data_IF_006297077463
#
_entry.id   IF_006297077463
#
_cell.length_a   1.000
_cell.length_b   1.000
_cell.length_c   1.000
_cell.angle_alpha   90.00
_cell.angle_beta   90.00
_cell.angle_gamma   90.00
#
_symmetry.space_group_name_H-M   'P 1'
#
loop_
_entity.id
_entity.type
_entity.pdbx_description
1 polymer ?
#
# COMPACT_ATOMS: atom_id res chain seq x y z
N UNK A 1 -77.81 -16.41 -45.29
CA UNK A 1 -77.15 -15.35 -44.63
C UNK A 1 -76.74 -15.90 -43.13
N UNK A 2 -77.04 -15.93 -42.62
CA UNK A 2 -76.31 -16.09 -40.88
C UNK A 2 -76.01 -17.38 -40.33
N UNK A 3 -76.27 -18.24 -41.06
CA UNK A 3 -75.87 -19.94 -40.90
C UNK A 3 -74.40 -19.34 -41.36
N UNK A 4 -74.34 -19.06 -42.89
CA UNK A 4 -73.06 -19.38 -43.51
C UNK A 4 -71.99 -18.79 -42.60
N UNK A 5 -71.75 -17.61 -42.25
CA UNK A 5 -71.31 -16.97 -41.10
C UNK A 5 -70.76 -17.89 -40.01
N UNK A 6 -71.99 -17.85 -39.51
CA UNK A 6 -71.88 -18.41 -38.44
C UNK A 6 -71.08 -19.68 -38.46
N UNK A 7 -70.98 -21.03 -39.98
CA UNK A 7 -69.70 -21.73 -39.66
C UNK A 7 -68.56 -21.33 -39.92
N UNK A 8 -68.22 -20.55 -40.95
CA UNK A 8 -67.05 -19.76 -41.52
C UNK A 8 -66.52 -19.03 -39.87
N UNK A 9 -67.44 -18.74 -38.76
CA UNK A 9 -66.48 -18.50 -37.62
C UNK A 9 -66.60 -19.18 -36.98
N UNK A 10 -67.00 -20.50 -36.84
CA UNK A 10 -66.30 -21.78 -36.43
C UNK A 10 -65.37 -22.53 -36.62
N UNK A 11 -65.12 -22.58 -38.44
CA UNK A 11 -63.65 -22.76 -39.36
C UNK A 11 -62.74 -22.45 -38.58
N UNK A 12 -62.92 -20.78 -38.39
CA UNK A 12 -61.64 -19.87 -38.38
C UNK A 12 -61.58 -20.10 -36.98
N UNK A 13 -62.27 -19.91 -35.72
CA UNK A 13 -62.36 -20.48 -34.82
C UNK A 13 -61.46 -21.99 -34.47
N UNK A 14 -61.73 -22.86 -35.27
CA UNK A 14 -60.86 -24.21 -35.36
C UNK A 14 -59.31 -23.70 -35.87
N UNK A 15 -59.21 -23.10 -36.81
CA UNK A 15 -58.06 -23.27 -37.74
C UNK A 15 -56.83 -21.99 -36.49
N UNK A 16 -57.42 -20.85 -35.93
CA UNK A 16 -57.08 -20.38 -35.16
C UNK A 16 -56.87 -20.83 -33.97
N UNK A 17 -56.95 -22.30 -32.84
CA UNK A 17 -57.01 -22.66 -32.19
C UNK A 17 -55.82 -23.87 -32.37
N UNK A 18 -55.70 -24.17 -33.58
CA UNK A 18 -54.87 -24.85 -34.29
C UNK A 18 -53.48 -24.01 -34.46
N UNK A 19 -53.23 -22.81 -35.34
CA UNK A 19 -52.33 -21.96 -34.97
C UNK A 19 -51.52 -21.57 -33.70
N UNK A 20 -52.49 -21.62 -32.01
CA UNK A 20 -51.66 -20.92 -31.21
C UNK A 20 -50.97 -21.79 -30.61
N UNK A 21 -50.33 -22.84 -30.85
CA UNK A 21 -49.44 -23.31 -30.36
C UNK A 21 -47.82 -22.78 -31.59
N UNK A 22 -48.14 -23.03 -32.52
CA UNK A 22 -46.81 -22.41 -33.46
C UNK A 22 -47.01 -21.14 -33.09
N UNK A 23 -47.72 -19.66 -33.26
CA UNK A 23 -47.92 -18.69 -32.24
C UNK A 23 -46.99 -18.36 -31.19
N UNK A 24 -47.37 -19.52 -30.12
CA UNK A 24 -46.65 -19.06 -28.81
C UNK A 24 -45.10 -19.87 -29.13
N UNK A 25 -45.10 -20.42 -30.15
CA UNK A 25 -43.51 -20.87 -30.30
C UNK A 25 -42.72 -19.67 -30.87
N UNK A 26 -43.59 -19.06 -31.88
CA UNK A 26 -43.09 -17.58 -32.52
C UNK A 26 -42.74 -16.76 -31.60
N UNK A 27 -43.57 -16.53 -30.62
CA UNK A 27 -43.43 -15.51 -29.84
C UNK A 27 -42.19 -16.12 -28.90
N UNK A 28 -41.82 -16.94 -28.42
CA UNK A 28 -40.77 -17.74 -27.66
C UNK A 28 -39.51 -18.03 -28.42
N UNK A 29 -39.63 -17.92 -29.29
CA UNK A 29 -38.34 -17.54 -30.65
C UNK A 29 -37.98 -16.41 -30.98
N UNK A 30 -38.88 -15.52 -30.96
CA UNK A 30 -38.79 -13.73 -31.14
C UNK A 30 -38.00 -13.68 -29.51
N UNK A 31 -38.87 -13.72 -28.75
CA UNK A 31 -37.82 -13.72 -27.01
C UNK A 31 -37.15 -13.83 -26.86
N UNK A 32 -36.38 -15.16 -27.50
CA UNK A 32 -35.06 -15.87 -27.01
C UNK A 32 -34.29 -15.11 -27.90
N UNK A 33 -34.53 -14.42 -29.52
CA UNK A 33 -33.43 -13.93 -29.90
C UNK A 33 -33.08 -12.38 -29.86
N UNK A 34 -34.75 -11.58 -29.04
CA UNK A 34 -34.47 -10.58 -28.88
C UNK A 34 -33.74 -10.51 -27.13
N UNK A 35 -33.14 -11.35 -26.44
CA UNK A 35 -32.85 -11.56 -25.19
C UNK A 35 -31.37 -12.16 -25.84
N UNK A 36 -31.08 -12.92 -26.34
CA UNK A 36 -29.64 -13.13 -27.04
C UNK A 36 -29.21 -11.94 -27.60
N UNK A 37 -29.83 -10.61 -28.49
CA UNK A 37 -29.60 -9.78 -28.76
C UNK A 37 -29.41 -8.80 -27.73
N UNK A 38 -30.02 -8.52 -26.59
CA UNK A 38 -29.72 -7.52 -25.65
C UNK A 38 -28.71 -7.93 -24.93
N UNK A 39 -28.64 -9.35 -24.90
CA UNK A 39 -27.49 -9.59 -23.62
C UNK A 39 -26.10 -9.26 -24.85
N UNK A 40 -26.17 -9.32 -25.97
CA UNK A 40 -24.54 -9.05 -26.68
C UNK A 40 -24.60 -7.78 -27.07
N UNK A 41 -25.87 -6.94 -26.94
CA UNK A 41 -25.45 -5.31 -26.66
C UNK A 41 -25.28 -4.53 -25.36
N UNK A 42 -25.50 -5.48 -24.28
CA UNK A 42 -25.15 -4.94 -23.03
C UNK A 42 -23.68 -5.59 -22.88
N UNK A 43 -23.69 -6.69 -23.18
CA UNK A 43 -22.00 -7.22 -22.86
C UNK A 43 -20.99 -6.02 -23.41
N UNK A 44 -20.71 -5.25 -24.12
CA UNK A 44 -19.86 -4.03 -23.98
C UNK A 44 -19.80 -3.21 -22.85
N UNK A 45 -20.84 -2.48 -22.86
CA UNK A 45 -21.24 -1.37 -21.96
C UNK A 45 -20.66 -2.31 -19.91
N UNK A 46 -21.07 -3.83 -20.01
CA UNK A 46 -20.77 -4.10 -18.93
C UNK A 46 -19.57 -4.23 -18.56
N UNK A 47 -18.65 -4.83 -19.45
CA UNK A 47 -17.23 -5.02 -19.83
C UNK A 47 -16.82 -3.22 -19.39
N UNK A 48 -17.18 -2.66 -19.72
CA UNK A 48 -16.55 -1.23 -19.73
C UNK A 48 -17.08 -1.15 -18.18
N UNK A 49 -18.06 -0.82 -18.12
CA UNK A 49 -18.41 -0.56 -16.86
C UNK A 49 -17.80 -1.48 -15.24
N UNK A 50 -17.39 -2.55 -15.58
CA UNK A 50 -16.76 -3.35 -14.81
C UNK A 50 -14.92 -3.02 -14.61
N UNK A 51 -14.36 -2.81 -15.66
CA UNK A 51 -13.23 -2.17 -15.75
C UNK A 51 -13.21 -0.62 -15.35
N UNK A 52 -14.34 -0.07 -15.69
CA UNK A 52 -14.23 1.69 -14.52
C UNK A 52 -14.43 1.26 -12.95
N UNK A 53 -14.87 0.78 -12.11
CA UNK A 53 -15.40 -0.07 -11.27
C UNK A 53 -13.95 -0.75 -10.66
N UNK A 54 -13.37 -1.77 -11.55
CA UNK A 54 -11.78 -1.90 -11.41
C UNK A 54 -10.81 -1.14 -11.20
N UNK A 55 -10.84 -0.18 -12.08
CA UNK A 55 -9.92 1.45 -12.16
C UNK A 55 -10.31 1.77 -10.60
N UNK A 56 -11.60 2.12 -10.42
CA UNK A 56 -12.36 2.83 -8.82
C UNK A 56 -11.37 2.48 -7.78
N UNK A 57 -11.70 1.26 -7.54
CA UNK A 57 -11.27 0.18 -7.07
C UNK A 57 -9.42 0.65 -6.55
N UNK A 58 -9.03 0.47 -7.86
CA UNK A 58 -7.26 0.32 -7.92
C UNK A 58 -6.92 1.94 -7.03
N UNK A 59 -7.30 3.03 -7.94
CA UNK A 59 -7.31 3.93 -7.36
C UNK A 59 -7.24 4.57 -6.15
N UNK A 60 -8.47 3.95 -5.53
CA UNK A 60 -8.73 4.15 -3.67
C UNK A 60 -7.66 3.25 -3.09
N UNK A 61 -7.43 1.77 -3.62
CA UNK A 61 -6.56 1.39 -2.78
C UNK A 61 -5.09 1.67 -2.21
N UNK A 62 -4.34 2.13 -3.83
CA UNK A 62 -3.65 2.83 -3.95
C UNK A 62 -3.54 4.00 -2.97
N UNK A 63 -4.52 5.24 -3.16
CA UNK A 63 -4.64 6.67 -2.67
C UNK A 63 -4.64 5.97 -0.96
N UNK A 64 -5.44 4.89 -0.52
CA UNK A 64 -5.40 4.47 1.10
C UNK A 64 -4.50 3.91 1.71
N UNK A 65 -3.56 3.03 0.99
CA UNK A 65 -2.65 2.32 1.07
C UNK A 65 -1.24 2.78 1.05
N UNK A 66 -1.04 3.61 -0.20
CA UNK A 66 0.23 4.07 0.42
C UNK A 66 -0.14 5.93 0.32
N UNK A 67 -0.73 6.80 0.51
CA UNK A 67 -1.00 7.58 1.14
C UNK A 67 -1.88 8.39 2.41
N UNK A 68 -2.66 7.79 2.46
CA UNK A 68 -3.78 7.94 3.57
C UNK A 68 -3.52 7.25 4.96
N UNK A 69 -2.88 6.08 4.71
CA UNK A 69 -1.97 5.17 5.87
C UNK A 69 -0.78 5.45 6.71
N UNK A 70 0.07 6.14 5.56
CA UNK A 70 1.21 7.38 6.19
C UNK A 70 0.60 8.19 7.10
N UNK A 71 0.01 9.36 6.65
CA UNK A 71 -0.24 10.03 7.32
C UNK A 71 -0.86 10.01 8.97
N UNK A 72 -2.29 8.87 8.57
CA UNK A 72 -3.10 8.17 9.81
C UNK A 72 -2.02 7.83 11.17
N UNK A 73 -1.00 6.75 10.51
CA UNK A 73 -0.15 6.20 11.50
C UNK A 73 0.66 7.87 12.60
N UNK A 74 0.94 8.75 11.72
CA UNK A 74 1.13 9.84 11.98
C UNK A 74 0.57 10.99 12.63
N UNK A 75 -0.74 10.00 13.11
CA UNK A 75 -1.60 11.77 13.75
C UNK A 75 -2.76 12.74 13.38
N UNK A 76 -2.16 12.04 12.02
CA UNK A 76 -2.63 13.33 10.70
C UNK A 76 -3.87 12.40 9.60
N UNK A 77 -4.70 13.55 9.14
CA UNK A 77 -5.82 12.98 8.37
C UNK A 77 -5.91 13.80 6.77
N UNK A 78 -5.56 13.46 5.15
CA UNK A 78 -5.57 14.12 4.95
C UNK A 78 -7.32 14.70 4.51
N UNK A 79 -7.14 16.33 4.44
CA UNK A 79 -8.56 17.10 4.55
C UNK A 79 -9.08 17.13 3.31
N UNK A 80 -8.56 16.83 2.02
CA UNK A 80 -9.03 16.95 0.58
C UNK A 80 -9.35 15.45 0.14
N UNK A 81 -9.81 14.54 0.69
CA UNK A 81 -9.73 12.95 0.02
C UNK A 81 -10.24 12.71 -1.13
N UNK A 82 -11.10 13.32 -1.68
CA UNK A 82 -11.77 13.78 -3.34
C UNK A 82 -10.59 13.98 -3.94
N UNK A 83 -9.96 14.85 -4.08
CA UNK A 83 -9.00 15.19 -4.44
C UNK A 83 -7.80 14.21 -5.42
N UNK A 84 -8.08 13.76 -3.57
CA UNK A 84 -6.79 12.75 -3.89
C UNK A 84 -7.20 11.56 -4.93
N UNK A 85 -8.27 11.24 -4.82
CA UNK A 85 -8.70 10.11 -5.57
C UNK A 85 -8.95 10.32 -6.65
N UNK A 86 -9.34 11.45 -7.14
CA UNK A 86 -9.50 12.32 -8.25
C UNK A 86 -7.93 11.84 -9.19
N UNK A 87 -6.94 12.57 -8.27
CA UNK A 87 -5.62 12.61 -8.75
C UNK A 87 -4.96 11.53 -9.13
N UNK A 88 -5.55 10.22 -7.73
CA UNK A 88 -5.24 8.73 -8.54
C UNK A 88 -5.63 8.24 -9.53
N UNK A 89 -7.08 8.46 -9.51
CA UNK A 89 -7.64 8.04 -10.45
C UNK A 89 -6.97 8.13 -12.10
N UNK A 90 -6.72 9.82 -12.20
CA UNK A 90 -6.11 10.80 -13.45
C UNK A 90 -4.63 9.78 -13.48
N UNK A 91 -3.76 9.79 -12.35
CA UNK A 91 -2.56 9.08 -12.66
C UNK A 91 -2.71 7.38 -13.22
N UNK A 92 -3.66 7.07 -12.97
CA UNK A 92 -3.55 5.52 -12.82
C UNK A 92 -4.16 5.62 -14.34
N UNK A 93 -5.34 6.22 -14.53
CA UNK A 93 -5.68 5.79 -16.47
C UNK A 93 -4.81 6.52 -16.88
N UNK A 94 -4.11 7.19 -16.95
CA UNK A 94 -2.88 7.73 -17.59
C UNK A 94 -1.50 6.85 -18.18
N UNK A 95 -1.35 5.70 -16.58
CA UNK A 95 -0.17 5.08 -16.62
C UNK A 95 -0.65 3.23 -17.92
N UNK A 96 -2.20 3.11 -17.16
CA UNK A 96 -2.87 1.79 -17.70
C UNK A 96 -3.13 2.46 -19.39
N UNK A 97 -3.00 3.24 -20.10
CA UNK A 97 -3.66 3.89 -21.16
C UNK A 97 -5.25 3.53 -20.99
N UNK A 98 -5.70 3.31 -19.93
CA UNK A 98 -7.42 2.65 -19.95
C UNK A 98 -8.17 4.25 -20.35
N UNK A 99 -8.91 3.45 -21.78
CA UNK A 99 -10.29 3.94 -22.11
C UNK A 99 -9.75 5.91 -22.33
N UNK A 100 -10.08 5.74 -23.92
CA UNK A 100 -9.76 7.40 -24.26
C UNK A 100 -10.65 8.28 -23.72
N UNK A 101 -10.73 8.94 -22.73
CA UNK A 101 -11.42 10.11 -22.55
C UNK A 101 -11.48 10.10 -20.78
N UNK A 102 -11.13 9.27 -20.20
CA UNK A 102 -11.36 8.80 -18.65
C UNK A 102 -11.35 9.83 -17.49
N UNK A 103 -9.80 10.30 -18.30
CA UNK A 103 -8.97 11.23 -17.45
C UNK A 103 -9.66 12.61 -17.82
N UNK A 104 -10.28 12.67 -18.96
CA UNK A 104 -10.97 14.14 -19.56
C UNK A 104 -12.11 14.45 -17.86
N UNK A 105 -12.87 13.26 -18.34
CA UNK A 105 -13.84 13.16 -17.28
C UNK A 105 -13.97 13.31 -16.02
N UNK A 106 -12.89 12.86 -15.58
CA UNK A 106 -12.39 13.27 -14.36
C UNK A 106 -12.25 14.91 -14.26
N UNK A 107 -11.61 15.75 -15.04
CA UNK A 107 -11.67 16.78 -15.07
C UNK A 107 -12.96 17.73 -15.02
N UNK A 108 -14.44 17.16 -15.32
CA UNK A 108 -15.32 17.56 -15.15
C UNK A 108 -15.93 18.27 -14.07
N UNK A 109 -16.93 18.79 -13.87
CA UNK A 109 -17.20 19.68 -12.88
C UNK A 109 -17.85 18.09 -12.01
N UNK A 110 -17.48 18.18 -10.29
CA UNK A 110 -17.64 16.89 -9.76
C UNK A 110 -19.06 16.76 -9.49
N UNK A 111 -19.84 15.90 -9.03
CA UNK A 111 -21.35 15.86 -8.70
C UNK A 111 -21.17 16.64 -7.07
N UNK A 112 -20.09 16.22 -6.55
CA UNK A 112 -19.93 16.99 -4.92
C UNK A 112 -19.59 17.99 -5.13
N UNK A 113 -19.51 19.37 -5.80
CA UNK A 113 -19.73 20.63 -6.48
C UNK A 113 -21.16 21.16 -6.22
N UNK A 114 -22.80 20.18 -6.06
CA UNK A 114 -23.59 20.24 -5.84
C UNK A 114 -24.37 20.29 -4.61
N UNK A 115 -23.12 20.12 -3.55
CA UNK A 115 -23.48 19.63 -2.22
C UNK A 115 -23.25 21.44 -1.79
N UNK A 116 -24.00 21.50 -0.31
CA UNK A 116 -23.88 23.21 0.34
C UNK A 116 -22.78 23.00 0.87
N UNK A 117 -22.11 22.37 1.63
CA UNK A 117 -20.55 22.46 2.32
C UNK A 117 -19.90 21.35 2.13
N UNK A 118 -19.18 21.24 0.57
CA UNK A 118 -18.62 20.21 -0.56
C UNK A 118 -17.79 19.83 0.47
N UNK A 119 -16.87 20.79 1.14
CA UNK A 119 -15.44 20.60 2.31
C UNK A 119 -15.75 19.82 3.44
N UNK A 120 -16.96 20.41 4.00
CA UNK A 120 -17.11 19.58 5.47
C UNK A 120 -17.34 18.25 4.92
N UNK A 121 -18.53 17.59 4.30
CA UNK A 121 -18.60 16.62 3.50
C UNK A 121 -17.38 15.91 3.24
N UNK A 122 -16.51 16.23 2.83
CA UNK A 122 -15.42 15.39 2.61
C UNK A 122 -14.57 15.44 3.88
N UNK A 123 -14.65 15.87 4.17
CA UNK A 123 -13.45 15.89 5.80
C UNK A 123 -14.24 14.80 6.39
N UNK A 124 -15.82 15.02 6.80
CA UNK A 124 -16.42 13.72 7.60
C UNK A 124 -16.46 12.24 6.67
N UNK A 125 -16.40 12.51 5.18
CA UNK A 125 -15.47 10.98 4.29
C UNK A 125 -14.51 11.10 4.79
N UNK A 126 -13.25 11.43 5.19
CA UNK A 126 -12.27 11.33 5.42
C UNK A 126 -11.87 10.70 6.62
N UNK A 127 -12.19 11.63 7.80
CA UNK A 127 -12.40 10.86 9.10
C UNK A 127 -13.44 9.41 9.00
N UNK A 128 -14.18 9.68 8.39
CA UNK A 128 -15.14 7.88 8.81
C UNK A 128 -13.94 6.97 7.77
N UNK A 129 -13.17 7.22 6.79
CA UNK A 129 -12.64 6.26 5.76
C UNK A 129 -11.28 6.28 6.59
N UNK A 130 -10.85 6.89 8.02
CA UNK A 130 -9.91 6.93 8.70
C UNK A 130 -9.92 5.50 9.60
N UNK A 131 -11.74 6.10 10.05
CA UNK A 131 -12.38 5.00 11.25
C UNK A 131 -12.13 4.08 10.62
N UNK A 132 -13.24 3.43 9.38
CA UNK A 132 -12.84 2.03 8.78
C UNK A 132 -12.07 1.42 8.45
N UNK A 133 -10.63 1.97 8.22
CA UNK A 133 -9.37 1.31 8.14
C UNK A 133 -8.79 1.29 8.63
N UNK A 134 -8.41 2.51 10.20
CA UNK A 134 -7.21 2.49 10.59
C UNK A 134 -7.58 2.57 12.33
N UNK A 135 -9.38 2.89 12.25
CA UNK A 135 -9.06 2.97 13.66
C UNK A 135 -8.99 4.14 14.29
N UNK A 136 -9.16 5.58 13.64
CA UNK A 136 -9.03 6.89 13.69
C UNK A 136 -9.97 7.31 14.49
N UNK A 137 -10.44 8.51 15.44
CA UNK A 137 -10.92 9.05 16.26
C UNK A 137 -12.05 9.36 14.91
N UNK A 138 -13.45 9.81 16.02
CA UNK A 138 -14.43 10.52 14.71
C UNK A 138 -14.27 11.84 14.56
N UNK A 139 -13.23 12.54 15.30
CA UNK A 139 -12.94 13.92 15.41
C UNK A 139 -11.90 14.55 14.97
N UNK A 140 -11.80 15.55 14.43
CA UNK A 140 -10.52 16.24 14.47
C UNK A 140 -9.72 16.56 15.90
N UNK A 141 -8.77 16.24 16.15
CA UNK A 141 -8.09 17.27 17.54
C UNK A 141 -6.65 16.86 17.52
N UNK A 142 -6.24 17.50 19.00
CA UNK A 142 -4.37 17.98 18.80
C UNK A 142 -3.72 16.81 18.26
N UNK A 143 -3.81 15.88 18.74
CA UNK A 143 -3.39 14.60 18.34
C UNK A 143 -3.65 13.76 16.78
N UNK A 144 -4.71 14.59 16.27
CA UNK A 144 -5.68 13.75 14.84
C UNK A 144 -5.86 15.32 14.18
N UNK A 145 -4.52 15.56 13.50
CA UNK A 145 -4.94 16.89 12.77
C UNK A 145 -5.21 16.90 11.35
N UNK A 146 -6.24 17.98 10.81
CA UNK A 146 -5.81 17.32 8.70
C UNK A 146 -4.46 17.73 8.69
N UNK A 147 -4.58 17.43 7.48
CA UNK A 147 -3.25 17.63 6.75
C UNK A 147 -3.81 17.80 5.23
N UNK A 148 -3.70 19.28 4.41
CA UNK A 148 -3.51 19.52 3.03
C UNK A 148 -2.40 19.16 2.15
N UNK A 149 -2.57 18.83 0.47
CA UNK A 149 -2.02 17.70 -0.15
C UNK A 149 -0.49 18.55 -0.38
N UNK A 150 -0.25 20.24 -0.33
CA UNK A 150 0.73 21.02 -0.26
C UNK A 150 1.41 20.89 1.21
N UNK A 151 1.23 20.55 2.04
CA UNK A 151 1.65 20.30 3.50
C UNK A 151 1.96 18.86 3.53
N UNK A 152 1.42 18.45 2.80
CA UNK A 152 2.26 16.80 2.76
C UNK A 152 2.99 16.36 2.94
N UNK A 153 4.35 16.58 1.68
CA UNK A 153 5.18 16.40 1.52
C UNK A 153 6.56 16.50 3.00
N UNK A 154 5.98 17.50 3.46
CA UNK A 154 7.06 17.91 4.75
C UNK A 154 6.15 17.35 5.72
N UNK A 155 5.01 17.28 5.86
CA UNK A 155 4.70 16.90 7.29
C UNK A 155 4.09 15.66 7.65
N UNK A 156 4.11 15.03 6.36
CA UNK A 156 3.79 13.12 6.63
C UNK A 156 5.02 12.51 6.34
N UNK A 157 6.00 12.84 5.03
CA UNK A 157 6.84 12.45 4.39
C UNK A 157 8.28 12.54 4.54
N UNK A 158 8.44 13.70 5.52
CA UNK A 158 9.85 13.62 5.64
C UNK A 158 9.79 13.51 7.04
N UNK A 159 8.57 13.41 7.82
CA UNK A 159 8.86 12.77 8.99
C UNK A 159 8.46 11.49 9.18
N UNK A 160 7.97 10.79 8.25
CA UNK A 160 7.95 9.33 8.19
C UNK A 160 9.53 8.89 8.03
N UNK A 161 9.47 9.38 7.15
CA UNK A 161 11.55 9.07 6.78
C UNK A 161 12.03 8.94 7.67
N UNK A 162 12.29 10.01 8.50
CA UNK A 162 13.04 10.71 9.85
C UNK A 162 12.53 9.43 11.09
N UNK A 163 11.22 9.32 11.22
CA UNK A 163 10.93 8.28 12.21
C UNK A 163 11.53 7.12 11.94
N UNK A 164 11.74 6.81 10.32
CA UNK A 164 11.76 5.22 10.60
C UNK A 164 13.59 5.14 10.38
N UNK A 165 14.06 6.19 9.95
CA UNK A 165 15.81 6.33 10.32
C UNK A 165 15.89 6.69 11.40
N UNK A 166 15.15 6.81 12.15
CA UNK A 166 15.54 7.19 14.28
C UNK A 166 15.64 5.25 14.35
N UNK A 167 14.39 4.94 14.34
CA UNK A 167 14.11 3.86 14.73
C UNK A 167 15.33 2.32 14.06
N UNK A 168 15.75 2.68 12.66
CA UNK A 168 16.65 2.04 12.37
C UNK A 168 18.18 1.68 13.24
N UNK A 169 18.28 3.36 13.64
CA UNK A 169 19.85 3.69 14.10
C UNK A 169 19.26 3.27 16.01
N UNK A 170 18.28 3.46 16.21
CA UNK A 170 18.12 2.72 17.51
C UNK A 170 17.97 1.33 17.88
N UNK A 171 17.50 0.37 16.56
CA UNK A 171 17.87 -0.74 16.53
C UNK A 171 19.38 -1.49 16.43
N UNK A 172 20.25 -0.17 15.54
CA UNK A 172 21.59 -1.10 15.41
C UNK A 172 22.44 -0.32 16.34
N UNK A 173 22.21 0.64 17.42
CA UNK A 173 22.53 0.63 19.03
C UNK A 173 22.32 -0.65 19.55
N UNK A 174 20.60 -1.36 19.82
CA UNK A 174 20.31 -1.88 20.59
C UNK A 174 21.41 -3.49 20.18
N UNK A 175 22.06 -3.63 18.48
CA UNK A 175 22.68 -4.70 18.61
C UNK A 175 24.33 -4.34 18.84
N UNK A 176 24.59 -2.89 19.15
CA UNK A 176 26.11 -2.50 19.49
C UNK A 176 27.00 -2.52 18.29
N UNK A 177 26.18 -2.07 17.41
CA UNK A 177 27.27 -1.77 16.17
C UNK A 177 27.83 -0.30 16.60
N UNK A 178 28.82 0.26 16.80
CA UNK A 178 29.46 0.86 17.07
C UNK A 178 29.29 2.21 16.12
N UNK A 179 29.37 3.70 16.71
CA UNK A 179 29.61 4.52 15.75
C UNK A 179 30.89 4.67 15.15
N UNK A 180 31.38 5.24 13.95
CA UNK A 180 32.50 5.01 13.01
C UNK A 180 32.88 6.66 14.60
N UNK A 181 33.75 6.59 14.66
CA UNK A 181 34.55 7.27 16.16
C UNK A 181 35.69 7.59 15.13
N UNK A 182 35.27 8.57 13.84
CA UNK A 182 36.08 9.26 13.21
C UNK A 182 36.85 10.78 14.39
N UNK A 183 37.74 11.39 14.87
CA UNK A 183 37.52 12.32 15.55
C UNK A 183 37.60 13.71 14.81
N UNK A 184 37.92 13.50 13.39
CA UNK A 184 38.18 14.43 12.21
C UNK A 184 36.34 14.93 12.07
N UNK A 185 35.61 14.62 12.49
CA UNK A 185 34.46 14.78 12.61
C UNK A 185 33.26 15.66 13.39
N UNK A 186 32.68 16.57 12.65
CA UNK A 186 32.36 17.47 14.27
C UNK A 186 31.03 16.71 14.82
N UNK A 187 30.58 15.73 14.85
CA UNK A 187 29.85 15.11 15.68
C UNK A 187 29.80 13.30 15.40
N UNK A 188 31.32 12.99 16.21
CA UNK A 188 31.60 11.53 15.79
C UNK A 188 30.73 10.36 16.59
N UNK A 189 29.48 10.67 17.04
CA UNK A 189 28.90 9.74 17.08
C UNK A 189 27.25 9.71 16.67
N UNK A 190 27.23 10.80 15.53
CA UNK A 190 25.79 11.04 14.92
C UNK A 190 25.06 10.00 13.96
N UNK A 191 23.80 9.97 13.73
CA UNK A 191 23.39 8.97 12.52
C UNK A 191 23.63 9.28 11.49
N UNK A 192 24.39 8.30 10.72
CA UNK A 192 24.95 8.69 9.12
C UNK A 192 24.47 7.00 8.33
N UNK A 193 24.60 7.80 7.12
CA UNK A 193 23.88 6.92 6.19
C UNK A 193 24.98 5.36 6.10
N UNK A 194 26.29 6.23 6.03
CA UNK A 194 27.96 5.44 5.81
C UNK A 194 27.49 3.94 7.10
N UNK A 195 27.54 4.49 8.24
CA UNK A 195 27.05 3.12 9.50
C UNK A 195 26.29 2.49 9.34
N UNK A 196 25.07 2.52 8.62
CA UNK A 196 24.09 1.34 8.13
C UNK A 196 24.90 0.62 6.71
N UNK A 197 25.24 1.16 5.72
CA UNK A 197 26.08 0.72 4.79
C UNK A 197 27.41 -0.16 5.40
N UNK A 198 28.14 0.45 6.27
CA UNK A 198 29.09 -0.37 6.31
C UNK A 198 29.19 -1.67 7.50
N UNK A 199 27.90 -1.42 8.28
CA UNK A 199 27.38 -2.94 8.75
C UNK A 199 26.88 -3.90 8.22
N UNK A 200 26.23 -3.40 6.76
CA UNK A 200 25.57 -4.72 6.57
C UNK A 200 26.19 -4.89 5.15
N UNK A 201 27.62 -4.36 4.81
CA UNK A 201 28.70 -4.32 4.16
C UNK A 201 29.44 -5.51 4.63
N UNK A 202 29.68 -5.48 5.69
CA UNK A 202 30.91 -6.16 6.66
C UNK A 202 30.87 -7.65 6.54
N UNK A 203 31.61 -8.63 5.97
CA UNK A 203 31.37 -10.19 5.77
C UNK A 203 31.64 -10.67 7.54
N UNK A 204 30.44 -11.71 7.22
CA UNK A 204 30.20 -12.36 8.88
C UNK A 204 32.04 -12.70 8.88
N UNK A 205 32.09 -12.46 9.99
CA UNK A 205 33.22 -12.69 10.85
C UNK A 205 33.39 -14.17 10.66
N UNK A 206 33.91 -14.75 10.07
CA UNK A 206 34.38 -16.51 10.26
C UNK A 206 34.75 -16.56 11.79
N UNK A 207 34.10 -16.34 12.60
CA UNK A 207 33.83 -16.64 14.02
C UNK A 207 33.71 -18.23 13.62
N UNK A 208 34.23 -19.29 13.22
CA UNK A 208 34.61 -20.52 13.61
C UNK A 208 35.51 -20.61 14.74
N UNK A 209 35.24 -21.26 16.04
CA UNK A 209 36.04 -21.84 16.82
C UNK A 209 36.77 -23.25 16.27
N UNK A 210 38.53 -22.87 16.13
CA UNK A 210 39.46 -23.19 16.13
C UNK A 210 39.00 -24.53 16.54
N UNK A 211 38.09 -25.86 16.35
CA UNK A 211 37.97 -26.79 17.43
C UNK A 211 38.91 -27.48 16.42
N UNK A 212 39.97 -27.97 17.51
CA UNK A 212 41.15 -29.71 16.71
C UNK A 212 40.15 -30.69 16.29
N UNK A 213 40.12 -30.79 15.79
CA UNK A 213 39.84 -32.17 14.69
C UNK A 213 40.18 -33.19 15.58
N UNK A 214 39.49 -34.44 16.18
CA UNK A 214 39.69 -35.82 16.26
C UNK A 214 38.88 -36.66 15.29
N UNK A 215 39.95 -37.50 14.87
CA UNK A 215 40.00 -38.51 13.93
C UNK A 215 38.45 -39.28 14.43
N UNK A 216 37.60 -39.88 13.22
CA UNK A 216 36.72 -40.51 12.93
C UNK A 216 37.35 -41.96 13.25
N UNK A 217 36.56 -43.24 13.67
CA UNK A 217 36.25 -43.97 12.18
C UNK A 217 35.10 -44.53 12.53
N UNK A 218 33.97 -44.93 11.11
CA UNK A 218 33.02 -45.31 11.15
C UNK A 218 32.43 -46.78 11.58
N UNK A 219 30.99 -46.71 11.93
CA UNK A 219 30.56 -47.32 11.24
C UNK A 219 28.65 -47.73 11.46
N UNK A 220 28.28 -48.06 10.42
CA UNK A 220 26.99 -48.29 10.01
C UNK A 220 25.72 -48.27 10.52
N UNK A 221 24.79 -48.16 9.30
CA UNK A 221 23.50 -48.44 8.85
C UNK A 221 22.20 -48.55 9.93
N UNK A 222 21.09 -47.88 8.83
CA UNK A 222 19.77 -48.49 8.63
C UNK A 222 18.72 -47.90 9.94
N UNK A 223 18.09 -47.07 9.14
CA UNK A 223 16.31 -47.81 9.10
C UNK A 223 15.45 -46.17 8.79
N UNK A 224 14.55 -46.75 7.83
CA UNK A 224 13.85 -45.44 7.62
C UNK A 224 12.58 -45.24 7.90
N UNK A 225 11.71 -43.84 7.79
CA UNK A 225 10.34 -43.88 7.53
C UNK A 225 10.17 -42.76 7.11
N UNK A 226 9.46 -42.44 6.45
CA UNK A 226 9.07 -41.40 5.43
C UNK A 226 7.69 -41.31 6.32
N UNK A 227 6.76 -40.57 6.89
CA UNK A 227 5.80 -39.93 6.90
C UNK A 227 5.66 -37.95 7.29
N UNK A 228 5.55 -37.65 6.72
CA UNK A 228 3.88 -36.64 6.59
C UNK A 228 4.66 -35.33 7.59
N UNK A 229 5.25 -34.04 6.82
CA UNK A 229 5.49 -32.73 7.98
C UNK A 229 4.04 -32.06 6.70
N UNK A 230 3.62 -31.42 7.13
CA UNK A 230 1.94 -31.13 6.78
C UNK A 230 2.58 -29.47 5.99
N UNK A 231 2.75 -29.10 4.86
CA UNK A 231 2.53 -27.89 3.85
C UNK A 231 2.87 -27.06 5.28
N UNK A 232 4.27 -26.48 5.10
CA UNK A 232 5.11 -25.29 4.99
C UNK A 232 3.91 -24.28 3.82
N UNK A 233 3.25 -23.48 4.41
CA UNK A 233 2.92 -22.53 4.02
C UNK A 233 3.54 -21.35 4.32
N UNK A 234 3.97 -20.78 2.67
CA UNK A 234 5.12 -19.26 3.30
C UNK A 234 5.84 -19.40 3.92
N UNK A 235 7.55 -20.07 3.25
CA UNK A 235 8.22 -19.29 3.88
C UNK A 235 8.74 -18.12 2.87
N UNK A 236 8.24 -16.93 3.75
CA UNK A 236 8.86 -15.51 3.36
C UNK A 236 10.46 -15.55 3.18
N UNK A 237 10.99 -15.09 1.84
CA UNK A 237 12.55 -15.19 1.54
C UNK A 237 13.16 -14.03 2.36
N UNK A 238 13.61 -15.17 3.30
CA UNK A 238 14.63 -14.35 4.78
C UNK A 238 15.65 -13.59 3.80
N UNK A 239 15.98 -12.27 4.47
CA UNK A 239 17.10 -11.76 3.90
C UNK A 239 18.19 -12.09 3.81
N UNK A 240 19.08 -12.50 2.95
CA UNK A 240 20.01 -13.20 2.47
C UNK A 240 20.99 -13.16 3.39
N UNK A 241 21.65 -12.19 4.08
CA UNK A 241 23.08 -11.89 4.57
C UNK A 241 22.06 -12.04 6.33
N UNK A 242 23.20 -12.79 7.33
CA UNK A 242 23.02 -13.01 8.54
C UNK A 242 22.86 -11.54 9.38
N UNK A 243 23.22 -10.16 9.40
CA UNK A 243 23.37 -9.35 9.53
C UNK A 243 21.73 -8.82 9.11
N UNK A 244 21.47 -8.75 7.70
CA UNK A 244 19.99 -7.99 7.21
C UNK A 244 19.01 -8.76 7.76
N UNK A 245 18.95 -10.33 8.24
CA UNK A 245 18.09 -10.84 9.38
C UNK A 245 17.70 -10.76 10.36
N UNK A 246 18.87 -9.92 11.14
CA UNK A 246 19.07 -9.80 12.17
C UNK A 246 18.42 -7.98 12.28
N UNK A 247 19.17 -7.63 11.62
CA UNK A 247 18.89 -6.03 11.31
C UNK A 247 17.03 -5.84 11.39
N UNK A 248 16.87 -6.53 10.87
CA UNK A 248 15.08 -7.31 10.13
C UNK A 248 14.34 -7.46 11.19
N UNK A 249 14.76 -8.48 11.79
CA UNK A 249 13.78 -8.82 13.03
C UNK A 249 13.79 -7.95 14.51
N UNK A 250 15.03 -7.17 14.05
CA UNK A 250 15.00 -6.39 15.43
C UNK A 250 13.80 -4.87 14.87
N UNK A 251 14.04 -4.18 13.86
CA UNK A 251 12.89 -3.75 13.36
C UNK A 251 11.32 -4.47 13.17
N UNK A 252 11.22 -5.21 13.30
CA UNK A 252 9.79 -5.93 13.63
C UNK A 252 9.61 -6.09 14.68
N UNK A 253 10.63 -6.87 15.89
CA UNK A 253 10.27 -6.43 17.53
C UNK A 253 10.02 -5.40 17.61
N UNK A 254 10.77 -3.86 17.04
CA UNK A 254 10.39 -2.39 17.47
C UNK A 254 9.33 -2.48 17.34
N UNK A 255 8.81 -2.57 15.77
CA UNK A 255 7.54 -2.19 15.35
C UNK A 255 6.38 -3.07 16.42
N UNK A 256 6.24 -3.81 16.43
CA UNK A 256 5.68 -5.07 17.76
C UNK A 256 5.21 -4.32 19.08
N UNK A 257 6.50 -3.54 19.11
CA UNK A 257 6.40 -2.75 20.67
C UNK A 257 5.57 -1.96 20.49
N UNK A 258 5.87 -0.89 19.86
CA UNK A 258 5.11 0.34 19.59
C UNK A 258 3.92 -0.23 19.37
N UNK A 259 3.43 -0.98 18.02
CA UNK A 259 2.07 -0.93 18.29
C UNK A 259 1.49 -1.96 19.47
N UNK A 260 2.00 -2.56 20.14
CA UNK A 260 1.55 -2.53 21.37
C UNK A 260 1.45 -1.67 22.48
N UNK A 261 2.13 -0.70 22.40
CA UNK A 261 2.23 0.55 23.27
C UNK A 261 0.74 1.51 22.76
N UNK A 262 0.68 1.58 21.48
CA UNK A 262 -0.44 2.54 20.54
C UNK A 262 -1.78 1.58 20.96
N UNK A 263 -2.14 0.42 20.71
CA UNK A 263 -3.03 -0.49 21.34
C UNK A 263 -3.35 -0.03 22.61
N UNK A 264 -2.10 -0.47 23.50
CA UNK A 264 -2.64 0.04 25.26
C UNK A 264 -3.33 1.09 25.76
N UNK A 265 -3.05 2.32 24.97
CA UNK A 265 -3.52 3.58 24.66
C UNK A 265 -5.61 3.46 24.85
N UNK A 266 -6.15 3.78 25.14
CA UNK A 266 -7.38 3.76 24.73
C UNK A 266 -7.97 4.57 23.85
N UNK A 267 -8.08 4.72 22.58
CA UNK A 267 -8.58 5.08 21.99
C UNK A 267 -10.20 5.58 21.73
N UNK A 268 -10.07 6.34 21.63
CA UNK A 268 -11.46 7.12 22.77
C UNK A 268 -12.38 7.01 22.98
N UNK A 269 -12.95 6.11 23.57
CA UNK A 269 -14.48 6.46 23.97
C UNK A 269 -15.15 8.00 24.76
N UNK A 270 -15.36 8.50 23.61
CA UNK A 270 -16.23 9.62 24.40
C UNK A 270 -16.27 10.57 22.69
N UNK A 271 -18.01 10.58 22.12
CA UNK A 271 -18.93 11.52 21.64
C UNK A 271 -20.06 10.50 21.57
N UNK A 272 -20.72 10.65 22.56
CA UNK A 272 -22.13 10.60 22.17
C UNK A 272 -22.95 11.54 22.02
N UNK A 273 -23.28 11.73 20.11
CA UNK A 273 -24.38 12.49 19.83
C UNK A 273 -25.26 12.00 19.15
N UNK A 274 -26.58 12.90 18.86
CA UNK A 274 -27.87 11.95 18.55
C UNK A 274 -27.84 11.13 17.12
N UNK A 275 -27.01 11.36 16.90
CA UNK A 275 -26.78 10.49 15.60
C UNK A 275 -25.83 9.09 15.44
N UNK A 276 -25.14 8.38 16.89
CA UNK A 276 -24.16 7.94 16.78
C UNK A 276 -25.08 6.71 17.17
N UNK A 277 -25.93 6.63 17.08
CA UNK A 277 -27.11 5.01 17.58
C UNK A 277 -26.91 4.47 16.21
N UNK A 278 -26.70 4.86 15.10
CA UNK A 278 -26.11 3.94 13.98
C UNK A 278 -25.28 2.87 14.14
N UNK A 279 -24.62 3.51 14.37
CA UNK A 279 -23.11 2.95 14.21
C UNK A 279 -22.28 2.48 15.56
N UNK A 280 -22.74 1.58 16.34
CA UNK A 280 -22.13 1.06 17.36
C UNK A 280 -21.01 1.36 17.29
N UNK A 281 -20.04 2.33 18.48
CA UNK A 281 -19.21 3.13 18.00
C UNK A 281 -17.69 1.90 18.65
N UNK A 282 -18.17 0.72 18.82
CA UNK A 282 -17.06 0.24 18.92
C UNK A 282 -16.35 -1.50 18.34
N UNK A 283 -17.40 -1.91 17.32
CA UNK A 283 -17.04 -3.44 16.85
C UNK A 283 -17.10 -3.02 15.10
N UNK A 284 -17.00 -2.18 14.74
CA UNK A 284 -16.70 -1.79 13.19
C UNK A 284 -15.21 -2.87 12.65
N UNK A 285 -15.31 -3.86 12.17
CA UNK A 285 -13.93 -4.89 12.00
C UNK A 285 -12.79 -4.10 11.18
N UNK A 286 -11.72 -3.98 11.69
CA UNK A 286 -10.65 -3.21 10.65
C UNK A 286 -10.23 -3.64 10.06
N UNK A 287 -10.44 -3.56 9.03
CA UNK A 287 -9.62 -4.27 7.58
C UNK A 287 -8.52 -3.51 7.50
N UNK A 288 -7.30 -4.60 7.96
CA UNK A 288 -6.02 -4.28 7.64
C UNK A 288 -5.79 -4.15 5.85
N UNK A 289 -5.80 -2.80 5.82
CA UNK A 289 -5.41 -2.55 4.38
C UNK A 289 -3.83 -3.07 3.43
N UNK A 290 -2.73 -3.52 4.58
CA UNK A 290 -1.79 -3.86 4.42
C UNK A 290 -1.54 -5.36 4.70
N UNK A 291 -1.33 -6.35 4.02
CA UNK A 291 -0.65 -7.68 4.08
C UNK A 291 0.59 -7.05 5.06
N UNK A 292 0.55 -8.40 5.98
CA UNK A 292 2.00 -8.22 7.20
C UNK A 292 3.07 -7.95 6.02
N UNK A 293 3.62 -6.90 6.71
CA UNK A 293 5.10 -7.29 5.53
C UNK A 293 6.40 -8.09 6.35
N UNK A 294 6.99 -8.16 4.86
CA UNK A 294 8.10 -9.32 5.31
C UNK A 294 9.53 -8.80 6.21
N UNK A 295 10.14 -9.30 6.98
CA UNK A 295 11.40 -8.72 7.35
C UNK A 295 12.14 -8.05 6.14
N UNK A 296 12.62 -8.28 5.11
CA UNK A 296 12.87 -8.02 3.89
C UNK A 296 12.53 -6.48 3.68
N UNK A 297 11.04 -6.68 3.16
CA UNK A 297 10.40 -5.17 2.96
C UNK A 297 10.64 -4.31 4.03
N UNK A 298 10.54 -4.88 5.35
CA UNK A 298 10.60 -3.57 6.48
C UNK A 298 12.22 -3.16 6.61
N UNK A 299 12.52 -4.17 6.04
CA UNK A 299 14.19 -3.49 6.23
C UNK A 299 14.66 -2.62 5.15
N UNK A 300 14.11 -2.59 4.01
CA UNK A 300 14.21 -2.18 2.48
C UNK A 300 13.27 -0.80 2.75
N UNK A 301 12.90 -0.50 3.47
CA UNK A 301 11.73 0.75 3.95
C UNK A 301 12.64 1.69 4.67
N UNK A 302 13.37 1.21 5.80
CA UNK A 302 13.76 1.92 6.53
C UNK A 302 15.36 2.50 6.06
N UNK A 303 15.73 1.46 5.03
CA UNK A 303 17.29 2.07 4.44
C UNK A 303 16.67 3.05 3.53
N UNK A 304 15.61 2.78 2.93
CA UNK A 304 15.13 3.58 2.03
C UNK A 304 14.95 4.98 2.81
N UNK A 305 14.29 5.40 3.85
CA UNK A 305 13.78 6.26 4.70
C UNK A 305 15.00 7.15 4.69
N UNK A 306 16.35 6.11 5.53
CA UNK A 306 17.65 6.55 5.69
C UNK A 306 18.67 7.42 4.48
N UNK A 307 18.61 6.75 3.45
CA UNK A 307 18.89 7.28 2.38
C UNK A 307 17.72 9.00 2.01
N UNK A 308 16.77 9.07 1.99
CA UNK A 308 15.56 9.74 1.45
C UNK A 308 16.55 11.02 2.75
N UNK A 309 16.52 10.77 4.34
CA UNK A 309 16.64 11.81 4.79
C UNK A 309 18.14 12.32 4.65
N UNK A 310 19.26 11.42 3.92
CA UNK A 310 20.55 12.04 3.63
C UNK A 310 20.28 12.61 2.41
N UNK A 311 20.08 12.85 1.81
CA UNK A 311 19.65 13.25 0.33
C UNK A 311 18.84 14.70 0.58
N UNK A 312 18.31 14.67 1.74
CA UNK A 312 17.46 15.98 1.70
C UNK A 312 18.60 16.55 2.55
N UNK A 313 19.25 16.32 3.63
CA UNK A 313 20.07 16.69 4.51
C UNK A 313 21.43 17.51 3.84
N UNK A 314 21.80 16.68 2.52
CA UNK A 314 23.44 16.86 2.50
C UNK A 314 23.36 17.27 0.91
N UNK A 315 21.96 16.46 -0.12
CA UNK A 315 22.25 17.10 -1.72
C UNK A 315 20.81 17.98 -2.09
N UNK A 316 20.14 18.30 -1.20
CA UNK A 316 19.19 19.56 -1.26
C UNK A 316 17.92 18.88 -1.78
N UNK A 317 18.02 17.62 -1.60
CA UNK A 317 16.40 16.73 -2.43
C UNK A 317 15.87 17.22 -1.13
N UNK A 318 14.51 16.94 -2.10
CA UNK A 318 13.24 17.43 -1.57
C UNK A 318 12.05 16.20 -1.72
N UNK A 319 11.02 16.19 0.15
CA UNK A 319 9.50 14.88 -0.17
C UNK A 319 8.92 15.59 -1.25
N UNK A 320 8.68 14.08 -1.72
CA UNK A 320 7.12 14.53 -2.79
C UNK A 320 6.26 13.11 -2.33
N UNK A 321 5.24 13.59 -3.61
CA UNK A 321 4.03 12.69 -3.39
C UNK A 321 4.00 12.24 -4.82
N UNK A 322 4.05 10.89 -5.13
CA UNK A 322 3.20 10.47 -6.20
C UNK A 322 1.99 9.36 -5.59
N UNK A 323 0.75 10.02 -6.31
CA UNK A 323 -0.70 9.59 -6.06
C UNK A 323 -0.57 7.66 -6.16
N UNK A 324 0.13 6.76 -6.77
CA UNK A 324 0.23 5.85 -6.82
C UNK A 324 0.98 5.00 -6.37
N UNK A 325 2.39 5.25 -5.94
CA UNK A 325 3.85 4.94 -5.36
C UNK A 325 4.14 5.25 -4.08
N UNK A 326 3.09 6.30 -3.72
CA UNK A 326 3.39 7.17 -2.44
C UNK A 326 4.81 8.20 -2.08
N UNK A 327 5.22 7.66 -1.19
CA UNK A 327 6.26 9.22 -0.90
C UNK A 327 7.68 8.78 -1.83
N UNK A 328 7.93 10.17 -2.34
CA UNK A 328 9.03 9.72 -3.38
C UNK A 328 9.70 10.91 -3.12
N UNK A 329 11.53 10.78 -3.82
CA UNK A 329 12.42 11.49 -3.27
C UNK A 329 12.64 12.44 -4.71
N UNK A 330 12.86 13.51 -4.19
CA UNK A 330 12.42 14.78 -5.60
C UNK A 330 14.23 14.90 -5.52
N UNK A 331 15.10 14.68 -6.95
CA UNK A 331 16.38 15.22 -6.66
C UNK A 331 16.39 16.22 -7.38
N UNK A 332 16.58 17.37 -7.47
CA UNK A 332 16.88 19.18 -8.88
C UNK A 332 15.16 19.07 -9.25
N UNK A 333 14.61 18.48 -8.30
CA UNK A 333 12.81 18.41 -8.92
C UNK A 333 12.41 17.32 -9.71
N UNK A 334 13.06 16.44 -9.89
CA UNK A 334 12.88 15.23 -10.75
C UNK A 334 12.69 13.94 -9.71
N UNK A 335 11.74 12.99 -10.09
CA UNK A 335 11.62 12.22 -8.75
C UNK A 335 13.16 11.09 -9.37
N UNK A 336 14.00 11.01 -8.26
CA UNK A 336 14.52 10.03 -8.27
C UNK A 336 14.46 8.32 -8.23
N UNK A 337 14.97 7.90 -9.68
CA UNK A 337 14.79 6.62 -10.21
C UNK A 337 15.93 5.55 -9.48
N UNK A 338 15.99 4.35 -9.72
CA UNK A 338 16.87 3.34 -9.51
C UNK A 338 17.08 2.97 -8.07
N UNK A 339 16.32 3.08 -7.03
CA UNK A 339 16.70 3.63 -5.48
C UNK A 339 16.96 1.59 -5.39
N UNK A 340 15.16 1.06 -5.84
CA UNK A 340 15.12 0.02 -5.22
C UNK A 340 16.29 -1.23 -5.73
N UNK A 341 16.41 -1.29 -6.57
CA UNK A 341 17.66 -2.79 -7.19
C UNK A 341 18.62 -2.12 -6.29
N UNK A 342 18.92 -1.17 -5.83
CA UNK A 342 20.63 -0.66 -5.17
C UNK A 342 20.09 -1.05 -4.02
N UNK A 343 19.54 -0.69 -3.31
CA UNK A 343 18.91 -1.31 -1.90
C UNK A 343 18.67 -2.89 -1.55
N UNK A 344 18.15 -3.16 -2.60
CA UNK A 344 18.41 -4.87 -2.59
C UNK A 344 19.19 -5.33 -2.90
N UNK A 345 20.51 -5.19 -3.47
CA UNK A 345 21.43 -5.67 -3.27
C UNK A 345 22.24 -5.47 -2.78
N UNK A 346 22.19 -4.70 -1.47
CA UNK A 346 22.93 -3.96 -0.30
C UNK A 346 21.69 -5.25 0.65
N UNK A 347 20.62 -5.68 0.64
CA UNK A 347 20.04 -6.52 2.01
C UNK A 347 20.59 -7.86 1.65
N UNK A 348 20.34 -8.09 0.23
CA UNK A 348 20.22 -9.77 -0.45
C UNK A 348 21.99 -9.87 -0.18
N UNK A 349 22.74 -8.83 -1.00
CA UNK A 349 24.11 -9.55 -1.44
C UNK A 349 25.32 -9.35 -0.49
N UNK A 350 24.44 -8.35 0.78
CA UNK A 350 25.83 -7.31 1.37
C UNK A 350 26.18 -6.20 0.43
N UNK A 351 26.17 -6.25 -0.57
CA UNK A 351 26.91 -5.07 -1.93
C UNK A 351 26.22 -3.83 -1.58
N UNK A 352 26.93 -3.20 -0.89
CA UNK A 352 26.91 -1.54 -1.00
C UNK A 352 27.21 -0.88 -2.12
N UNK A 353 28.18 -1.73 -3.20
CA UNK A 353 28.99 -0.74 -4.57
C UNK A 353 28.05 0.20 -4.98
N UNK A 354 26.63 -0.59 -5.92
CA UNK A 354 25.78 0.26 -6.71
C UNK A 354 25.20 1.08 -5.98
N UNK A 355 24.80 1.01 -4.59
CA UNK A 355 24.25 2.31 -3.82
C UNK A 355 25.17 2.82 -3.59
N UNK A 356 26.61 3.10 -2.77
CA UNK A 356 27.64 4.19 -2.93
C UNK A 356 27.53 4.92 -4.28
N UNK A 357 27.70 3.97 -5.63
CA UNK A 357 27.86 4.82 -6.84
C UNK A 357 26.68 6.19 -7.38
N UNK A 358 25.51 5.24 -6.83
CA UNK A 358 24.35 6.32 -6.87
C UNK A 358 24.24 7.57 -6.32
N UNK A 359 24.77 7.29 -4.78
CA UNK A 359 24.87 8.42 -4.00
C UNK A 359 26.30 9.32 -4.17
N UNK A 360 26.93 9.46 -4.68
CA UNK A 360 28.11 9.95 -5.57
C UNK A 360 27.49 10.39 -6.30
N UNK A 361 27.20 10.24 -7.50
CA UNK A 361 26.49 10.35 -8.21
C UNK A 361 25.25 11.76 -8.18
N UNK A 362 24.44 11.78 -7.20
CA UNK A 362 23.53 12.45 -6.77
C UNK A 362 24.07 13.64 -6.18
N UNK A 363 25.45 13.19 -5.39
CA UNK A 363 25.93 14.41 -4.35
C UNK A 363 25.25 14.09 -2.93
N UNK A 364 25.49 12.81 -2.62
CA UNK A 364 24.35 12.64 -1.39
C UNK A 364 25.80 11.72 -0.19
N UNK A 365 25.70 12.89 0.75
CA UNK A 365 27.10 12.71 1.52
C UNK A 365 26.85 11.48 2.88
N UNK A 366 26.96 10.35 2.23
CA UNK A 366 26.65 9.33 3.53
C UNK A 366 27.13 9.29 4.64
N UNK A 367 28.47 10.03 4.53
CA UNK A 367 29.54 10.22 6.04
C UNK A 367 29.04 11.33 7.11
N UNK A 368 27.87 12.04 6.38
CA UNK A 368 27.48 13.31 7.18
C UNK A 368 26.33 13.07 8.08
N UNK A 369 26.13 13.46 9.31
CA UNK A 369 25.29 13.16 9.55
C UNK A 369 24.08 13.32 9.82
N UNK A 370 22.79 13.15 10.00
CA UNK A 370 21.47 13.16 9.46
C UNK A 370 20.78 13.66 11.00
N UNK A 371 19.48 14.70 10.76
CA UNK A 371 18.82 15.23 11.60
C UNK A 371 17.20 14.52 11.85
N UNK A 372 17.67 13.61 13.02
CA UNK A 372 16.30 12.49 13.09
C UNK A 372 15.25 13.07 13.76
N UNK A 373 15.34 14.44 14.13
CA UNK A 373 13.95 14.59 15.14
C UNK A 373 13.87 16.16 14.45
#
# INVERSE_FOLDING_TARGET
ARGVYAALGRVARLLLRGCREHAALMERGVATAAAERAHAVDYGPRIAAQEQVGLAYAGWDRLLTKVALPAWRMGRWPSRLDVGVAAALTELSRRDRLADGFAARLGERPACDLLEEPGAVDEAVSLLTARLFHGGPAESGPSWAPVDWQAYPEEVVDRTWRAEAARLHRVLDSLGVSPSLDPATPDPGGPTLARVLDHLAEPAADTAPTVPAPTAPLDNEDNGNNANTPDRADADPDPATERSALLAAGLSAALAREEREESAVPRGARAQGPDSALWEDGDLPLFPLQPPRTGRELLAAHITAMICCAAVDTAGAAPGLDWLDGPTLLLDGERAADLTPKVLSLIEEGDPAPLRAWLAESGIRPEKPVRLV
#
